data_IF_731267666644
#
_entry.id   IF_731267666644
#
_cell.length_a   1.000
_cell.length_b   1.000
_cell.length_c   1.000
_cell.angle_alpha   90.00
_cell.angle_beta   90.00
_cell.angle_gamma   90.00
#
_symmetry.space_group_name_H-M   'P 1'
#
loop_
_entity.id
_entity.type
_entity.pdbx_description
1 polymer ?
#
# COMPACT_ATOMS: atom_id res chain seq x y z
N UNK A 1 -8.01 -17.31 142.45
CA UNK A 1 -8.86 -18.00 141.24
C UNK A 1 -9.70 -17.47 140.77
N UNK A 2 -10.16 -16.15 141.21
CA UNK A 2 -11.07 -15.24 140.28
C UNK A 2 -10.64 -14.65 139.19
N UNK A 3 -9.23 -14.15 139.42
CA UNK A 3 -8.91 -13.65 138.08
C UNK A 3 -8.24 -14.62 136.87
N UNK A 4 -7.34 -15.86 137.04
CA UNK A 4 -6.87 -16.63 136.10
C UNK A 4 -9.00 -17.35 135.02
N UNK A 5 -9.36 -17.76 135.61
CA UNK A 5 -11.16 -17.73 134.87
C UNK A 5 -11.52 -16.73 134.23
N UNK A 6 -11.67 -15.32 134.77
CA UNK A 6 -11.56 -14.02 133.51
C UNK A 6 -10.99 -13.78 132.53
N UNK A 7 -9.35 -14.06 132.72
CA UNK A 7 -8.11 -14.14 131.54
C UNK A 7 -8.38 -15.38 130.78
N UNK A 8 -8.90 -16.72 130.90
CA UNK A 8 -9.27 -17.56 129.73
C UNK A 8 -10.56 -17.59 129.78
N UNK A 9 -11.76 -16.89 130.22
CA UNK A 9 -12.77 -16.63 129.27
C UNK A 9 -12.69 -15.43 128.14
N UNK A 10 -11.53 -14.75 128.70
CA UNK A 10 -11.11 -13.53 127.93
C UNK A 10 -10.62 -13.90 126.54
N UNK A 11 -9.64 -14.78 126.88
CA UNK A 11 -8.69 -15.52 125.43
C UNK A 11 -9.76 -16.17 124.78
N UNK A 12 -10.68 -17.03 125.06
CA UNK A 12 -12.00 -17.84 124.73
C UNK A 12 -12.46 -16.72 123.61
N UNK A 13 -12.77 -15.84 124.02
CA UNK A 13 -13.69 -15.11 123.89
C UNK A 13 -12.96 -14.40 122.73
N UNK A 14 -11.89 -13.92 122.35
CA UNK A 14 -11.12 -13.75 121.51
C UNK A 14 -10.74 -14.92 120.18
N UNK A 15 -10.65 -15.60 120.52
CA UNK A 15 -10.02 -16.57 119.88
C UNK A 15 -11.33 -17.17 118.79
N UNK A 16 -12.62 -17.12 119.65
CA UNK A 16 -13.94 -16.84 118.89
C UNK A 16 -14.13 -16.08 117.89
N UNK A 17 -14.08 -14.72 118.38
CA UNK A 17 -14.23 -13.74 117.32
C UNK A 17 -13.13 -13.35 116.39
N UNK A 18 -11.71 -14.51 116.59
CA UNK A 18 -10.97 -14.62 115.29
C UNK A 18 -11.82 -15.85 114.90
N UNK A 19 -11.99 -16.78 115.22
CA UNK A 19 -12.26 -17.59 114.33
C UNK A 19 -13.97 -17.04 113.71
N UNK A 20 -14.88 -16.50 114.02
CA UNK A 20 -15.59 -15.86 113.13
C UNK A 20 -15.55 -14.86 112.10
N UNK A 21 -14.25 -13.98 112.44
CA UNK A 21 -14.03 -13.26 111.56
C UNK A 21 -13.37 -14.20 110.21
N UNK A 22 -12.49 -14.87 110.73
CA UNK A 22 -11.81 -16.07 109.41
C UNK A 22 -12.90 -16.86 109.11
N UNK A 23 -13.84 -17.36 109.47
CA UNK A 23 -15.32 -17.70 109.06
C UNK A 23 -15.71 -17.25 107.90
N UNK A 24 -16.49 -16.03 108.69
CA UNK A 24 -16.69 -14.59 107.23
C UNK A 24 -15.73 -14.37 106.24
N UNK A 25 -14.33 -14.24 106.34
CA UNK A 25 -13.32 -13.67 105.47
C UNK A 25 -13.30 -15.00 104.48
N UNK A 26 -13.30 -16.53 104.46
CA UNK A 26 -13.29 -17.45 104.35
C UNK A 26 -15.31 -17.64 103.16
N UNK A 27 -16.19 -17.01 103.44
CA UNK A 27 -17.42 -17.23 102.76
C UNK A 27 -17.59 -15.61 101.98
N UNK A 28 -16.82 -14.57 102.64
CA UNK A 28 -16.00 -13.74 101.60
C UNK A 28 -15.54 -14.42 100.19
N UNK A 29 -14.69 -14.99 100.45
CA UNK A 29 -13.81 -15.21 99.46
C UNK A 29 -14.33 -16.53 98.52
N UNK A 30 -15.39 -17.30 99.60
CA UNK A 30 -15.94 -18.05 98.33
C UNK A 30 -17.04 -17.56 97.44
N UNK A 31 -17.42 -16.76 98.31
CA UNK A 31 -18.37 -15.56 97.37
C UNK A 31 -17.85 -14.99 95.95
N UNK A 32 -16.93 -14.24 96.39
CA UNK A 32 -16.18 -13.48 95.34
C UNK A 32 -15.71 -14.42 94.79
N UNK A 33 -15.04 -15.92 94.41
CA UNK A 33 -14.66 -17.07 93.82
C UNK A 33 -15.85 -17.56 92.37
N UNK A 34 -17.54 -17.50 93.58
CA UNK A 34 -18.36 -17.78 92.47
C UNK A 34 -18.85 -16.80 91.63
N UNK A 35 -18.59 -15.74 92.44
CA UNK A 35 -18.84 -14.75 91.39
C UNK A 35 -17.86 -14.35 89.89
N UNK A 36 -16.92 -13.91 90.46
CA UNK A 36 -15.63 -14.51 89.10
C UNK A 36 -15.75 -15.66 88.35
N UNK A 37 -16.08 -17.01 88.97
CA UNK A 37 -16.52 -17.96 88.04
C UNK A 37 -17.87 -18.06 87.25
N UNK A 38 -18.79 -17.55 88.11
CA UNK A 38 -20.21 -16.57 86.86
C UNK A 38 -19.94 -15.81 85.89
N UNK A 39 -19.51 -14.80 85.99
CA UNK A 39 -18.55 -14.09 85.43
C UNK A 39 -17.62 -14.51 84.05
N UNK A 40 -16.92 -15.26 84.24
CA UNK A 40 -16.35 -16.08 82.89
C UNK A 40 -17.18 -16.76 82.70
N UNK A 41 -18.05 -17.79 83.35
CA UNK A 41 -18.56 -18.66 81.99
C UNK A 41 -19.90 -17.82 81.10
N UNK A 42 -20.36 -16.66 81.93
CA UNK A 42 -20.78 -15.86 81.18
C UNK A 42 -20.12 -14.82 79.65
N UNK A 43 -18.78 -14.45 80.30
CA UNK A 43 -18.01 -13.73 79.20
C UNK A 43 -17.46 -15.43 78.08
N UNK A 44 -17.40 -16.11 78.09
CA UNK A 44 -17.16 -17.77 77.35
C UNK A 44 -18.33 -17.63 76.63
N UNK A 45 -19.55 -17.96 77.28
CA UNK A 45 -20.96 -17.71 76.55
C UNK A 45 -21.08 -16.61 75.15
N UNK A 46 -20.25 -15.96 75.78
CA UNK A 46 -20.71 -14.46 75.02
C UNK A 46 -20.14 -14.75 74.08
N UNK A 47 -18.32 -15.07 73.94
CA UNK A 47 -17.61 -15.26 73.13
C UNK A 47 -18.31 -16.73 72.08
N UNK A 48 -17.97 -17.42 72.67
CA UNK A 48 -18.98 -18.95 71.66
C UNK A 48 -20.49 -18.36 70.72
N UNK A 49 -20.87 -17.84 71.57
CA UNK A 49 -22.58 -16.91 70.66
C UNK A 49 -21.91 -16.13 69.31
N UNK A 50 -20.38 -15.18 69.82
CA UNK A 50 -20.00 -14.30 68.58
C UNK A 50 -19.65 -15.16 67.82
N UNK A 51 -18.58 -16.25 67.66
CA UNK A 51 -18.34 -17.28 67.59
C UNK A 51 -18.89 -17.87 65.99
N UNK A 52 -20.35 -18.80 66.97
CA UNK A 52 -21.22 -19.32 66.30
C UNK A 52 -21.53 -18.36 65.27
N UNK A 53 -22.02 -16.74 65.43
CA UNK A 53 -22.83 -16.01 64.07
C UNK A 53 -21.29 -16.12 63.36
N UNK A 54 -20.51 -15.44 63.73
CA UNK A 54 -19.45 -15.06 62.87
C UNK A 54 -19.52 -16.68 61.60
N UNK A 55 -19.28 -17.65 62.42
CA UNK A 55 -19.42 -19.15 61.23
C UNK A 55 -20.42 -19.16 60.27
N UNK A 56 -21.27 -19.00 61.11
CA UNK A 56 -22.62 -18.96 59.89
C UNK A 56 -22.71 -17.94 58.93
N UNK A 57 -22.07 -16.62 59.45
CA UNK A 57 -22.18 -15.60 58.36
C UNK A 57 -20.68 -16.02 56.94
N UNK A 58 -20.11 -16.40 57.38
CA UNK A 58 -19.06 -16.90 56.84
C UNK A 58 -19.90 -18.41 56.22
N UNK A 59 -20.38 -18.87 56.48
CA UNK A 59 -21.06 -19.94 55.50
C UNK A 59 -22.06 -19.71 54.38
N UNK A 60 -22.89 -18.52 54.77
CA UNK A 60 -23.62 -18.05 53.89
C UNK A 60 -22.91 -17.90 52.98
N UNK A 61 -21.75 -16.59 53.20
CA UNK A 61 -21.10 -16.44 52.36
C UNK A 61 -20.69 -16.97 51.24
N UNK A 62 -19.86 -18.47 51.91
CA UNK A 62 -19.62 -19.48 50.89
C UNK A 62 -20.84 -20.06 50.05
N UNK A 63 -21.96 -20.18 50.73
CA UNK A 63 -22.86 -20.73 49.71
C UNK A 63 -23.44 -19.77 49.06
N UNK A 64 -23.46 -18.21 48.83
CA UNK A 64 -23.50 -17.76 47.65
C UNK A 64 -22.38 -17.47 47.00
N UNK A 65 -21.08 -17.38 47.26
CA UNK A 65 -20.05 -17.05 46.49
C UNK A 65 -20.50 -18.92 45.30
N UNK A 66 -20.88 -20.03 45.62
CA UNK A 66 -20.66 -20.95 45.48
C UNK A 66 -22.04 -21.00 43.86
N UNK A 67 -23.16 -20.48 45.17
CA UNK A 67 -24.15 -19.91 43.54
C UNK A 67 -23.86 -19.00 42.64
N UNK A 68 -22.97 -17.98 42.78
CA UNK A 68 -22.68 -17.16 41.85
C UNK A 68 -21.84 -17.60 40.98
N UNK A 69 -20.83 -18.63 41.53
CA UNK A 69 -19.73 -19.36 40.19
C UNK A 69 -21.12 -20.33 39.32
N UNK A 70 -21.51 -21.17 39.95
CA UNK A 70 -22.46 -21.81 39.52
C UNK A 70 -23.39 -21.31 38.30
N UNK A 71 -24.00 -19.77 38.55
CA UNK A 71 -24.41 -19.22 37.83
C UNK A 71 -23.81 -18.72 36.62
N UNK A 72 -22.55 -18.24 36.63
CA UNK A 72 -21.36 -17.95 36.07
C UNK A 72 -21.14 -18.55 34.54
N UNK A 73 -21.00 -19.92 35.57
CA UNK A 73 -20.46 -21.06 34.81
C UNK A 73 -21.78 -22.25 33.66
N UNK A 74 -23.25 -21.81 34.15
CA UNK A 74 -24.12 -22.26 33.27
C UNK A 74 -24.01 -20.90 32.24
N UNK A 75 -24.22 -18.92 32.21
CA UNK A 75 -24.41 -18.63 31.43
C UNK A 75 -23.16 -18.89 30.41
N UNK A 76 -22.01 -18.80 30.64
CA UNK A 76 -20.52 -19.38 29.44
C UNK A 76 -20.54 -20.89 29.05
N UNK A 77 -21.56 -21.99 29.72
CA UNK A 77 -22.21 -23.17 29.06
C UNK A 77 -22.94 -22.70 27.71
N UNK A 78 -24.05 -21.79 28.62
CA UNK A 78 -24.99 -21.19 27.45
C UNK A 78 -24.55 -20.06 26.07
N UNK A 79 -23.71 -19.44 26.64
CA UNK A 79 -22.79 -19.05 25.45
C UNK A 79 -22.04 -19.48 24.25
N UNK A 80 -21.64 -20.83 25.27
CA UNK A 80 -20.55 -21.79 24.21
C UNK A 80 -21.43 -22.31 23.19
N UNK A 81 -22.79 -22.76 24.00
CA UNK A 81 -23.70 -23.72 23.39
C UNK A 81 -23.97 -22.88 21.76
N UNK A 82 -24.78 -21.62 22.27
CA UNK A 82 -25.17 -21.20 21.57
C UNK A 82 -23.93 -20.31 20.20
N UNK A 83 -22.82 -20.59 20.30
CA UNK A 83 -21.68 -20.00 19.49
C UNK A 83 -21.25 -21.50 18.51
N UNK A 84 -21.32 -22.58 19.62
CA UNK A 84 -21.44 -23.74 19.18
C UNK A 84 -22.36 -23.66 17.70
N UNK A 85 -23.73 -23.22 17.70
CA UNK A 85 -25.00 -23.36 17.00
C UNK A 85 -24.79 -22.49 16.50
N UNK A 86 -24.08 -21.68 16.16
CA UNK A 86 -24.00 -20.23 15.63
C UNK A 86 -22.90 -20.93 14.49
N UNK A 87 -21.98 -21.45 14.67
CA UNK A 87 -20.77 -21.99 14.24
C UNK A 87 -21.38 -23.11 13.14
N UNK A 88 -22.03 -24.71 13.61
CA UNK A 88 -22.81 -24.91 12.92
C UNK A 88 -23.62 -24.59 12.48
N UNK A 89 -24.54 -23.51 11.84
CA UNK A 89 -25.67 -23.21 11.12
C UNK A 89 -24.31 -22.10 10.32
N UNK A 90 -23.51 -21.78 10.42
CA UNK A 90 -22.52 -20.77 8.96
C UNK A 90 -21.63 -22.36 8.48
N UNK A 91 -21.56 -22.88 8.98
CA UNK A 91 -20.55 -24.35 8.53
C UNK A 91 -21.48 -24.71 7.58
N UNK A 92 -22.84 -25.01 7.89
CA UNK A 92 -23.91 -25.63 7.02
C UNK A 92 -24.61 -24.99 5.79
N UNK A 93 -24.30 -23.61 6.36
CA UNK A 93 -24.30 -22.66 5.30
C UNK A 93 -23.26 -22.14 3.63
N UNK A 94 -22.18 -22.43 4.70
CA UNK A 94 -20.41 -22.66 3.98
C UNK A 94 -20.70 -23.77 3.05
N UNK A 95 -20.90 -24.88 3.57
CA UNK A 95 -21.23 -26.27 2.73
C UNK A 95 -22.75 -25.96 1.45
N UNK A 96 -23.26 -25.47 1.81
CA UNK A 96 -24.43 -25.08 1.04
C UNK A 96 -23.86 -23.96 -0.27
N UNK A 97 -23.09 -22.91 0.16
CA UNK A 97 -22.50 -22.23 -0.68
C UNK A 97 -21.65 -22.73 -1.63
N UNK A 98 -20.52 -23.74 -0.77
CA UNK A 98 -19.30 -24.57 -1.60
C UNK A 98 -20.45 -25.42 -2.20
N UNK A 99 -21.74 -26.08 -2.09
CA UNK A 99 -22.25 -26.92 -3.24
C UNK A 99 -22.81 -25.87 -4.07
N UNK A 100 -23.60 -24.80 -3.99
CA UNK A 100 -24.05 -24.10 -4.77
C UNK A 100 -23.04 -23.46 -5.90
N UNK A 101 -21.73 -23.20 -4.82
CA UNK A 101 -20.39 -22.41 -5.99
C UNK A 101 -19.73 -24.07 -7.24
N UNK A 102 -19.99 -25.21 -6.61
CA UNK A 102 -19.66 -26.41 -6.99
C UNK A 102 -20.99 -26.85 -8.01
N UNK A 103 -22.42 -26.29 -7.54
CA UNK A 103 -23.54 -26.37 -8.50
C UNK A 103 -23.65 -25.32 -9.89
N UNK A 104 -22.93 -23.96 -9.46
CA UNK A 104 -23.05 -22.97 -10.60
C UNK A 104 -21.40 -23.35 -11.50
N UNK A 105 -20.20 -23.43 -10.87
CA UNK A 105 -18.99 -24.16 -11.02
C UNK A 105 -19.27 -25.56 -12.22
N UNK A 106 -20.23 -26.40 -11.49
CA UNK A 106 -20.85 -27.79 -12.65
C UNK A 106 -21.68 -27.09 -13.63
N UNK A 107 -22.35 -26.18 -13.80
CA UNK A 107 -22.80 -25.27 -14.69
C UNK A 107 -22.21 -24.45 -15.32
N UNK A 108 -21.19 -24.03 -14.59
CA UNK A 108 -19.98 -23.67 -15.51
C UNK A 108 -18.60 -24.02 -16.07
N UNK A 109 -18.83 -25.65 -16.01
CA UNK A 109 -17.58 -26.03 -16.36
C UNK A 109 -18.14 -27.54 -17.12
N UNK A 110 -20.11 -27.37 -17.91
CA UNK A 110 -20.62 -27.74 -18.44
C UNK A 110 -20.49 -26.55 -19.68
N UNK A 111 -19.94 -25.25 -18.77
CA UNK A 111 -19.22 -24.39 -19.59
C UNK A 111 -18.22 -24.06 -19.52
N UNK A 112 -17.00 -24.87 -19.66
CA UNK A 112 -15.68 -24.27 -20.45
C UNK A 112 -15.87 -23.33 -21.44
N UNK A 113 -16.00 -22.03 -21.07
CA UNK A 113 -16.29 -21.15 -22.48
C UNK A 113 -15.04 -20.87 -22.86
N UNK A 114 -14.56 -21.53 -23.86
CA UNK A 114 -13.80 -21.51 -25.46
C UNK A 114 -15.40 -20.87 -25.38
N UNK A 115 -15.27 -19.58 -25.34
CA UNK A 115 -16.32 -18.09 -25.71
C UNK A 115 -16.38 -19.05 -27.19
N UNK A 116 -17.93 -19.26 -27.48
CA UNK A 116 -18.17 -20.14 -28.75
C UNK A 116 -18.81 -18.86 -29.57
N UNK A 117 -18.62 -18.32 -30.25
CA UNK A 117 -18.57 -17.51 -31.27
C UNK A 117 -20.10 -16.66 -30.73
N UNK A 118 -20.20 -15.78 -30.49
CA UNK A 118 -21.43 -14.85 -30.08
C UNK A 118 -22.85 -14.82 -31.28
N UNK A 119 -23.61 -15.69 -31.31
CA UNK A 119 -24.53 -15.82 -32.15
C UNK A 119 -26.00 -14.78 -32.17
N UNK A 120 -26.16 -14.15 -31.04
CA UNK A 120 -27.25 -13.39 -30.99
C UNK A 120 -26.76 -11.73 -31.26
N UNK A 121 -27.58 -10.87 -31.50
CA UNK A 121 -27.35 -9.47 -31.73
C UNK A 121 -26.48 -9.09 -29.77
N UNK A 122 -27.75 -9.45 -29.23
CA UNK A 122 -27.24 -9.51 -28.00
C UNK A 122 -25.62 -9.75 -27.42
N UNK A 123 -25.47 -11.00 -27.55
CA UNK A 123 -24.41 -11.85 -27.24
C UNK A 123 -22.88 -10.43 -27.93
N UNK A 124 -23.40 -10.54 -29.35
CA UNK A 124 -22.29 -9.91 -29.81
C UNK A 124 -22.49 -8.35 -29.28
N UNK A 125 -22.94 -8.04 -29.15
CA UNK A 125 -22.74 -5.95 -28.67
C UNK A 125 -22.46 -6.86 -27.15
N UNK A 126 -22.42 -7.86 -26.17
CA UNK A 126 -21.96 -7.51 -24.88
C UNK A 126 -20.30 -7.78 -25.16
N UNK A 127 -19.67 -8.93 -25.98
CA UNK A 127 -18.51 -9.38 -26.34
C UNK A 127 -17.77 -8.04 -27.23
N UNK A 128 -18.55 -7.68 -27.87
CA UNK A 128 -17.93 -5.95 -28.48
C UNK A 128 -17.60 -5.43 -27.61
N UNK A 129 -18.56 -5.03 -26.70
CA UNK A 129 -17.80 -3.89 -25.35
C UNK A 129 -16.76 -4.42 -24.42
N UNK A 130 -16.46 -6.04 -24.02
CA UNK A 130 -15.63 -6.30 -23.68
C UNK A 130 -14.34 -6.66 -24.31
N UNK A 131 -14.69 -6.58 -25.70
CA UNK A 131 -13.27 -6.90 -26.30
C UNK A 131 -13.11 -5.05 -26.38
N UNK A 132 -13.56 -4.38 -26.51
CA UNK A 132 -13.13 -2.58 -26.98
C UNK A 132 -12.34 -2.62 -25.24
N UNK A 133 -13.27 -2.87 -24.40
CA UNK A 133 -12.35 -2.94 -22.90
C UNK A 133 -11.37 -3.85 -22.31
N UNK A 134 -10.83 -4.79 -23.22
CA UNK A 134 -10.13 -5.57 -23.69
C UNK A 134 -8.74 -5.01 -24.06
N UNK A 135 -9.02 -4.12 -25.38
CA UNK A 135 -7.72 -3.60 -25.93
C UNK A 135 -7.51 -2.45 -25.26
N UNK A 136 -7.94 -1.71 -24.72
CA UNK A 136 -8.26 -0.35 -23.64
C UNK A 136 -6.95 -0.98 -22.80
N UNK A 137 -7.77 -2.06 -22.00
CA UNK A 137 -5.89 -2.67 -21.02
C UNK A 137 -4.97 -3.14 -21.46
N UNK A 138 -5.06 -4.04 -23.19
CA UNK A 138 -3.40 -3.62 -23.82
C UNK A 138 -2.91 -2.58 -23.93
N UNK A 139 -3.42 -1.37 -24.24
CA UNK A 139 -2.89 -0.47 -25.14
C UNK A 139 -2.68 0.29 -23.37
N UNK A 140 -2.88 0.25 -22.33
CA UNK A 140 -2.42 0.37 -20.96
C UNK A 140 -1.34 -0.44 -20.57
N UNK A 141 -0.74 -1.74 -20.70
CA UNK A 141 -0.26 -2.70 -20.37
C UNK A 141 0.89 -2.54 -21.52
N UNK A 142 0.72 -2.21 -22.32
CA UNK A 142 1.80 -2.01 -23.53
C UNK A 142 2.25 -0.43 -22.99
N UNK A 143 1.81 0.44 -22.83
CA UNK A 143 2.49 1.63 -22.46
C UNK A 143 3.05 1.92 -21.22
N UNK A 144 2.80 0.75 -20.41
CA UNK A 144 3.32 0.37 -19.29
C UNK A 144 5.15 -0.25 -19.68
N UNK A 145 4.54 -1.33 -20.65
CA UNK A 145 6.22 -1.61 -21.00
C UNK A 145 6.82 -1.18 -22.05
N UNK A 146 6.81 -0.27 -22.39
CA UNK A 146 7.51 1.41 -23.54
C UNK A 146 7.97 1.96 -22.00
N UNK A 147 7.63 2.14 -21.10
CA UNK A 147 7.60 2.84 -19.83
C UNK A 147 8.71 1.58 -18.97
N UNK A 148 9.09 1.22 -19.18
CA UNK A 148 9.83 0.16 -18.78
C UNK A 148 9.39 -0.92 -17.59
N UNK A 149 8.21 -1.14 -17.11
CA UNK A 149 7.50 -1.98 -16.50
C UNK A 149 6.99 -3.44 -16.95
N UNK A 150 7.70 -4.52 -16.97
CA UNK A 150 6.70 -5.69 -17.63
C UNK A 150 6.10 -6.36 -16.91
N UNK A 151 4.48 -5.64 -16.87
CA UNK A 151 3.33 -6.07 -16.42
C UNK A 151 3.21 -7.47 -16.75
N UNK A 152 3.00 -8.59 -15.53
CA UNK A 152 2.39 -10.16 -15.42
C UNK A 152 1.28 -9.88 -16.31
N UNK A 153 1.20 -10.22 -17.33
CA UNK A 153 -0.55 -10.41 -18.29
C UNK A 153 -1.46 -11.39 -17.13
N UNK A 154 -0.93 -11.87 -16.89
CA UNK A 154 -2.56 -13.24 -16.34
C UNK A 154 -2.54 -12.79 -15.07
N UNK A 155 -1.76 -11.74 -14.06
CA UNK A 155 -1.82 -11.00 -12.90
C UNK A 155 -2.79 -10.13 -13.27
N UNK A 156 -2.65 -9.16 -14.36
CA UNK A 156 -3.26 -7.96 -14.62
C UNK A 156 -4.89 -8.15 -14.72
N UNK A 157 -4.98 -9.69 -15.51
CA UNK A 157 -6.34 -9.75 -15.81
C UNK A 157 -6.60 -10.59 -14.46
N UNK A 158 -6.31 -11.22 -14.01
CA UNK A 158 -6.90 -11.63 -12.69
C UNK A 158 -7.57 -10.10 -12.32
N UNK A 159 -6.71 -9.57 -11.03
CA UNK A 159 -6.81 -7.98 -11.11
C UNK A 159 -8.11 -7.54 -11.51
N UNK A 160 -7.89 -7.20 -13.03
CA UNK A 160 -9.58 -6.69 -13.49
C UNK A 160 -10.73 -7.96 -13.17
N UNK A 161 -10.47 -8.88 -13.66
CA UNK A 161 -11.35 -9.87 -13.64
C UNK A 161 -12.55 -9.81 -11.86
N UNK A 162 -11.20 -9.92 -10.77
CA UNK A 162 -11.16 -9.67 -9.76
C UNK A 162 -12.42 -8.35 -9.14
N UNK A 163 -12.05 -7.40 -10.11
CA UNK A 163 -12.61 -5.80 -9.80
C UNK A 163 -14.37 -5.88 -10.45
N UNK A 164 -14.12 -6.49 -11.21
CA UNK A 164 -15.48 -6.30 -11.87
C UNK A 164 -16.37 -7.56 -11.17
N UNK A 165 -15.64 -8.56 -10.75
CA UNK A 165 -16.64 -9.42 -9.97
C UNK A 165 -16.85 -9.18 -8.55
N UNK A 166 -16.29 -7.71 -7.83
CA UNK A 166 -16.36 -7.51 -6.29
C UNK A 166 -15.19 -8.23 -5.48
N UNK A 167 -14.40 -9.04 -6.40
CA UNK A 167 -13.88 -9.95 -5.13
C UNK A 167 -12.40 -9.60 -5.14
N UNK A 168 -11.89 -8.20 -5.32
CA UNK A 168 -10.58 -7.83 -5.16
C UNK A 168 -10.00 -8.78 -4.19
N UNK A 169 -9.12 -9.27 -4.07
CA UNK A 169 -7.97 -9.71 -3.34
C UNK A 169 -6.88 -9.18 -2.69
N UNK A 170 -6.66 -8.06 -2.92
CA UNK A 170 -6.10 -7.14 -2.30
C UNK A 170 -6.68 -6.19 -1.52
N UNK A 171 -6.17 -5.74 -0.20
CA UNK A 171 -6.81 -3.90 0.31
C UNK A 171 -6.61 -3.50 -0.61
N UNK A 172 -7.78 -1.72 -0.55
CA UNK A 172 -7.08 -0.81 -1.54
C UNK A 172 -5.84 -0.38 -0.50
N UNK A 173 -5.51 -0.23 0.60
CA UNK A 173 -4.12 0.60 1.04
C UNK A 173 -2.96 -0.37 0.73
N UNK A 174 -2.75 -1.87 0.57
CA UNK A 174 -1.87 -2.58 -0.90
C UNK A 174 -1.97 -2.64 -1.88
N UNK A 175 -3.19 -2.07 -2.78
CA UNK A 175 -2.54 -1.46 -4.04
C UNK A 175 -2.27 -0.24 -4.29
N UNK A 176 -2.77 0.93 -3.04
CA UNK A 176 -2.19 2.05 -3.41
C UNK A 176 -1.02 2.06 -3.10
N UNK A 177 -0.46 1.28 -1.83
CA UNK A 177 1.05 1.28 -2.33
C UNK A 177 1.95 1.05 -2.85
N UNK A 178 1.66 -0.73 -3.50
CA UNK A 178 2.46 -1.22 -4.37
C UNK A 178 2.02 -0.39 -5.89
N UNK A 179 1.33 0.45 -6.60
CA UNK A 179 1.14 1.68 -7.32
C UNK A 179 2.18 2.36 -7.12
N UNK A 180 2.16 3.23 -5.77
CA UNK A 180 3.11 4.43 -5.69
C UNK A 180 4.48 3.74 -5.71
N UNK A 181 4.78 2.34 -4.97
CA UNK A 181 6.28 1.94 -4.83
C UNK A 181 6.68 1.99 -6.19
N UNK A 182 5.63 1.36 -7.45
CA UNK A 182 6.21 1.09 -8.90
C UNK A 182 6.47 2.66 -9.34
N UNK A 183 5.46 3.52 -9.39
CA UNK A 183 6.40 5.01 -9.45
C UNK A 183 7.18 5.52 -9.23
N UNK A 184 7.63 5.44 -7.66
CA UNK A 184 9.12 5.75 -7.13
C UNK A 184 10.18 5.33 -7.90
N UNK A 185 9.92 3.67 -7.81
CA UNK A 185 11.24 2.65 -9.30
C UNK A 185 10.97 3.56 -10.44
N UNK A 186 9.59 4.03 -11.14
CA UNK A 186 9.77 4.58 -12.59
C UNK A 186 11.09 5.66 -12.39
N UNK A 187 10.93 6.72 -11.84
CA UNK A 187 11.13 7.72 -11.40
C UNK A 187 12.83 8.01 -10.71
N UNK A 188 12.73 6.92 -9.93
CA UNK A 188 14.26 6.34 -9.37
C UNK A 188 15.06 6.12 -10.93
N UNK A 189 14.42 5.63 -11.42
CA UNK A 189 15.15 4.90 -12.73
C UNK A 189 15.31 5.45 -13.87
N UNK A 190 14.04 6.56 -14.51
CA UNK A 190 14.46 7.90 -15.24
C UNK A 190 14.73 8.71 -14.95
N UNK A 191 15.37 8.85 -13.76
CA UNK A 191 16.54 10.28 -13.35
C UNK A 191 17.69 9.65 -13.72
N UNK A 192 18.42 8.43 -13.23
CA UNK A 192 19.28 7.70 -13.59
C UNK A 192 19.82 7.61 -15.10
N UNK A 193 18.81 7.36 -16.12
CA UNK A 193 18.52 7.27 -17.09
C UNK A 193 19.05 8.69 -17.85
N UNK A 194 18.12 9.42 -17.32
CA UNK A 194 18.64 11.19 -18.02
C UNK A 194 19.64 11.37 -17.35
N UNK A 195 20.52 11.15 -16.10
CA UNK A 195 21.97 12.06 -15.80
C UNK A 195 22.77 11.05 -16.45
N UNK A 196 22.42 9.63 -16.99
CA UNK A 196 23.59 9.40 -18.08
C UNK A 196 23.56 9.45 -19.09
N UNK A 197 21.97 9.97 -20.03
CA UNK A 197 22.24 10.56 -21.14
C UNK A 197 22.59 12.01 -21.37
N UNK A 198 22.57 12.65 -20.17
CA UNK A 198 22.44 14.26 -20.38
C UNK A 198 24.46 14.51 -20.11
N UNK A 199 24.79 13.32 -19.47
CA UNK A 199 26.66 13.32 -19.35
C UNK A 199 26.91 12.63 -20.95
N UNK A 200 26.23 11.47 -21.34
CA UNK A 200 26.69 11.07 -23.01
C UNK A 200 26.34 12.05 -23.65
N UNK A 201 25.31 12.88 -23.67
CA UNK A 201 24.97 13.67 -24.23
C UNK A 201 26.14 14.92 -24.85
N UNK A 202 26.27 15.86 -23.38
CA UNK A 202 27.56 17.10 -23.29
C UNK A 202 29.04 16.19 -23.55
N UNK A 203 29.22 15.34 -23.34
CA UNK A 203 30.84 14.45 -23.89
C UNK A 203 30.47 14.30 -25.74
N UNK A 204 29.30 14.13 -25.79
CA UNK A 204 29.48 14.07 -27.38
C UNK A 204 29.61 15.38 -28.23
N UNK A 205 28.69 16.28 -27.30
CA UNK A 205 28.86 17.89 -28.04
C UNK A 205 30.07 18.39 -27.71
N UNK A 206 30.80 18.04 -26.77
CA UNK A 206 32.27 18.57 -26.47
C UNK A 206 33.31 18.04 -27.58
N UNK A 207 33.05 16.43 -27.97
CA UNK A 207 33.74 15.87 -28.36
C UNK A 207 33.27 16.54 -30.47
N UNK A 208 32.10 16.56 -30.85
CA UNK A 208 31.96 17.44 -32.08
C UNK A 208 31.98 18.70 -32.01
N UNK A 209 31.90 19.89 -31.10
CA UNK A 209 32.30 21.10 -31.42
C UNK A 209 33.86 21.01 -31.75
N UNK A 210 34.70 19.90 -31.74
CA UNK A 210 36.31 20.22 -32.02
C UNK A 210 36.55 19.74 -33.37
N UNK A 211 35.42 19.38 -34.03
CA UNK A 211 35.53 19.04 -35.53
C UNK A 211 35.67 20.06 -36.23
N UNK A 212 36.01 20.04 -37.20
CA UNK A 212 36.25 21.12 -38.45
C UNK A 212 34.71 21.28 -38.77
N UNK A 213 34.30 23.00 -39.21
CA UNK A 213 33.54 23.46 -39.71
C UNK A 213 32.15 23.49 -38.57
N UNK A 214 32.55 22.99 -37.70
CA UNK A 214 31.29 22.86 -36.69
C UNK A 214 31.45 24.29 -36.29
N UNK A 215 29.36 24.48 -35.97
CA UNK A 215 29.03 26.05 -36.03
C UNK A 215 28.19 25.72 -34.60
N UNK A 216 28.32 26.53 -33.76
CA UNK A 216 26.82 26.39 -32.68
C UNK A 216 25.67 27.65 -32.85
N UNK A 217 24.54 27.11 -33.38
CA UNK A 217 23.52 28.23 -33.48
C UNK A 217 23.17 29.03 -32.41
N UNK A 218 22.51 30.29 -32.94
CA UNK A 218 22.41 31.22 -31.83
C UNK A 218 20.70 30.35 -31.25
N UNK A 219 20.40 29.31 -31.24
CA UNK A 219 19.48 28.60 -30.76
C UNK A 219 19.65 27.70 -30.08
N UNK A 220 21.12 27.34 -29.98
CA UNK A 220 21.93 26.39 -28.81
C UNK A 220 22.33 25.44 -29.42
N UNK A 221 21.64 24.61 -30.74
CA UNK A 221 22.26 23.52 -31.04
C UNK A 221 23.52 23.67 -31.85
N UNK A 222 24.25 22.53 -32.24
CA UNK A 222 25.61 22.24 -32.99
C UNK A 222 25.26 22.09 -34.34
N UNK A 223 25.86 22.15 -35.05
CA UNK A 223 25.69 21.98 -37.07
C UNK A 223 27.09 21.66 -37.70
N UNK A 224 27.01 21.17 -38.44
CA UNK A 224 28.29 20.84 -39.08
C UNK A 224 28.00 20.84 -40.87
N UNK A 225 28.31 21.81 -41.28
CA UNK A 225 27.47 21.39 -43.07
C UNK A 225 28.72 20.44 -43.99
N UNK A 226 27.48 19.28 -44.22
CA UNK A 226 28.86 18.42 -45.23
C UNK A 226 28.43 18.85 -46.12
N UNK A 227 27.84 19.36 -47.01
CA UNK A 227 27.82 19.42 -48.20
C UNK A 227 26.43 20.88 -48.31
N UNK A 228 27.07 21.41 -48.82
CA UNK A 228 25.97 23.50 -49.27
C UNK A 228 24.95 23.30 -49.92
N UNK A 229 25.50 21.73 -50.65
CA UNK A 229 24.16 22.23 -52.10
C UNK A 229 24.45 23.29 -53.68
N UNK A 230 23.79 22.98 -54.42
CA UNK A 230 24.17 23.55 -55.52
C UNK A 230 23.40 24.62 -55.82
N UNK A 231 21.85 24.77 -55.97
CA UNK A 231 21.52 25.76 -56.38
C UNK A 231 20.55 26.41 -55.42
N UNK A 232 20.39 27.50 -55.18
CA UNK A 232 19.80 28.72 -54.47
C UNK A 232 18.80 28.46 -53.76
N UNK A 233 17.82 28.64 -52.70
CA UNK A 233 16.71 28.09 -52.26
C UNK A 233 15.86 29.56 -51.88
N UNK A 234 15.04 29.58 -53.27
CA UNK A 234 14.36 31.06 -53.06
C UNK A 234 13.61 31.28 -51.64
N UNK A 235 12.71 32.18 -51.56
CA UNK A 235 11.79 32.61 -50.52
C UNK A 235 10.24 32.38 -50.55
N UNK A 236 10.13 31.01 -49.47
CA UNK A 236 8.55 30.47 -50.75
C UNK A 236 8.50 29.29 -51.39
N UNK A 237 9.63 28.76 -51.33
CA UNK A 237 10.15 27.31 -52.22
C UNK A 237 9.68 26.17 -51.42
N UNK A 238 8.97 25.46 -52.05
CA UNK A 238 8.58 24.01 -51.17
C UNK A 238 9.96 22.92 -51.34
N UNK A 239 10.80 22.82 -49.82
CA UNK A 239 11.97 21.85 -50.08
C UNK A 239 11.10 20.54 -49.42
N UNK A 240 11.60 19.68 -50.46
CA UNK A 240 11.80 18.05 -49.68
C UNK A 240 13.18 17.69 -48.96
N UNK A 241 12.82 17.02 -47.72
CA UNK A 241 13.82 16.51 -47.26
C UNK A 241 13.88 15.29 -46.48
N UNK A 242 14.99 14.87 -46.58
CA UNK A 242 15.10 13.04 -45.54
C UNK A 242 15.65 13.88 -44.59
N UNK A 243 15.21 13.01 -43.62
CA UNK A 243 16.39 13.02 -42.28
C UNK A 243 16.43 11.77 -41.51
N UNK A 244 17.80 11.23 -41.44
CA UNK A 244 17.92 10.47 -40.29
C UNK A 244 17.97 11.04 -38.79
N UNK A 245 17.56 10.14 -37.98
CA UNK A 245 17.31 10.85 -36.48
C UNK A 245 17.96 9.86 -35.98
N UNK A 246 19.41 10.04 -34.96
CA UNK A 246 19.30 9.06 -33.80
C UNK A 246 20.35 9.61 -32.73
N UNK A 247 20.46 8.70 -32.14
CA UNK A 247 21.02 8.93 -30.17
C UNK A 247 22.76 9.27 -30.71
N UNK A 248 22.98 9.56 -29.60
CA UNK A 248 24.80 10.19 -29.53
C UNK A 248 25.68 8.55 -28.97
N UNK A 249 24.78 7.47 -29.26
CA UNK A 249 25.45 6.33 -29.02
C UNK A 249 24.93 5.41 -30.27
N UNK A 250 24.54 5.92 -31.47
CA UNK A 250 24.42 5.64 -32.78
C UNK A 250 23.46 4.92 -32.84
N UNK A 251 22.52 4.40 -32.01
CA UNK A 251 21.56 3.87 -32.35
C UNK A 251 20.15 4.84 -33.32
N UNK A 252 19.95 4.39 -34.46
CA UNK A 252 18.82 4.94 -35.06
C UNK A 252 17.70 5.08 -34.89
N UNK A 253 16.71 6.19 -34.63
CA UNK A 253 15.43 6.02 -34.08
C UNK A 253 14.22 5.77 -35.56
N UNK A 254 15.16 6.77 -36.67
CA UNK A 254 14.37 7.03 -37.86
C UNK A 254 15.09 6.82 -38.76
N UNK A 255 14.94 6.50 -40.21
CA UNK A 255 15.74 7.07 -41.39
C UNK A 255 14.80 6.91 -42.45
N UNK A 256 14.05 7.88 -42.67
CA UNK A 256 13.39 8.62 -43.91
C UNK A 256 13.75 7.74 -45.19
N UNK A 257 14.99 8.05 -45.59
CA UNK A 257 15.91 7.47 -46.58
C UNK A 257 16.05 6.25 -47.00
N UNK A 258 15.90 5.50 -45.92
CA UNK A 258 15.78 4.07 -45.65
C UNK A 258 14.73 3.73 -46.36
N UNK A 259 13.39 4.10 -45.13
CA UNK A 259 12.12 3.86 -45.07
C UNK A 259 11.50 4.72 -46.94
N UNK A 260 12.37 5.08 -47.99
CA UNK A 260 11.95 5.84 -48.75
C UNK A 260 10.82 6.75 -48.90
N UNK A 261 11.09 7.57 -47.55
CA UNK A 261 9.39 8.65 -47.22
C UNK A 261 10.47 10.04 -47.30
N UNK A 262 9.89 11.16 -47.64
CA UNK A 262 10.62 12.40 -47.76
C UNK A 262 9.06 13.11 -46.69
N UNK A 263 9.75 14.63 -46.34
CA UNK A 263 8.73 15.51 -46.09
C UNK A 263 8.71 16.53 -47.13
N UNK A 264 7.68 17.10 -47.39
CA UNK A 264 7.92 18.00 -48.54
C UNK A 264 6.70 19.46 -48.13
N UNK A 265 7.49 20.58 -48.23
CA UNK A 265 6.71 21.71 -47.70
C UNK A 265 7.47 23.09 -47.63
N UNK A 266 6.85 23.98 -47.64
CA UNK A 266 7.64 25.90 -47.79
C UNK A 266 8.48 25.85 -46.62
N UNK A 267 10.04 26.03 -47.38
CA UNK A 267 10.62 26.46 -46.07
C UNK A 267 10.40 26.84 -44.43
N UNK A 268 9.19 27.76 -44.83
CA UNK A 268 8.94 28.70 -43.85
C UNK A 268 7.83 27.69 -42.83
N UNK A 269 6.75 26.65 -43.13
CA UNK A 269 6.30 25.52 -42.24
C UNK A 269 7.14 24.58 -41.60
N UNK A 270 8.81 24.62 -41.54
CA UNK A 270 9.09 23.54 -41.29
C UNK A 270 9.54 24.20 -39.63
N UNK A 271 9.83 23.08 -38.23
CA UNK A 271 10.06 23.91 -37.02
C UNK A 271 11.47 24.87 -36.96
N UNK A 272 11.66 25.57 -36.24
CA UNK A 272 12.07 26.50 -36.40
C UNK A 272 14.08 26.29 -36.15
N UNK A 273 14.18 25.26 -35.63
CA UNK A 273 15.30 24.90 -35.79
C UNK A 273 15.70 24.07 -37.21
N UNK A 274 14.95 22.88 -37.80
CA UNK A 274 15.21 22.64 -39.07
C UNK A 274 15.09 23.62 -39.61
N UNK A 275 14.12 24.45 -39.69
CA UNK A 275 14.01 26.28 -40.88
C UNK A 275 15.62 26.43 -40.94
N UNK A 276 16.03 26.67 -39.18
CA UNK A 276 16.97 27.65 -39.57
C UNK A 276 18.29 26.76 -40.34
N UNK A 277 18.56 25.47 -39.81
CA UNK A 277 19.32 24.21 -40.80
C UNK A 277 19.13 24.40 -42.01
N UNK A 278 17.97 24.11 -42.78
CA UNK A 278 17.89 24.09 -43.86
C UNK A 278 17.98 25.27 -44.92
N UNK A 279 17.84 26.51 -44.02
CA UNK A 279 17.92 27.63 -44.85
C UNK A 279 19.22 28.19 -45.12
N UNK A 280 20.19 27.47 -44.26
CA UNK A 280 22.21 27.53 -44.74
C UNK A 280 21.80 26.79 -45.91
N UNK A 281 21.97 25.57 -46.31
CA UNK A 281 21.67 24.90 -47.19
C UNK A 281 21.13 25.37 -48.42
N UNK A 282 21.86 24.87 -49.59
CA UNK A 282 20.92 25.18 -50.95
C UNK A 282 20.63 23.46 -51.08
N UNK A 283 19.86 23.60 -52.72
CA UNK A 283 19.52 21.97 -53.11
C UNK A 283 20.46 21.16 -53.48
N UNK A 284 19.89 20.18 -53.03
CA UNK A 284 20.85 19.32 -52.87
C UNK A 284 21.88 18.83 -51.18
N UNK A 285 22.13 19.84 -50.42
CA UNK A 285 22.71 20.03 -49.64
C UNK A 285 22.44 19.28 -48.51
N UNK A 286 23.38 18.48 -47.67
CA UNK A 286 23.49 17.86 -46.22
C UNK A 286 24.24 18.23 -45.21
N UNK A 287 24.09 18.53 -44.13
CA UNK A 287 24.44 18.61 -43.03
C UNK A 287 24.12 17.78 -41.90
N UNK A 288 25.28 18.01 -40.57
CA UNK A 288 24.78 16.92 -39.32
C UNK A 288 24.15 17.69 -38.26
N UNK A 289 22.96 17.91 -37.82
CA UNK A 289 22.60 18.48 -36.39
C UNK A 289 23.44 17.63 -35.19
N UNK A 290 23.39 18.99 -34.19
CA UNK A 290 23.62 17.99 -32.81
C UNK A 290 22.85 18.97 -31.74
N UNK A 291 22.08 17.89 -31.14
CA UNK A 291 20.76 18.64 -30.62
C UNK A 291 20.42 18.74 -28.97
N UNK A 292 20.94 19.60 -28.13
CA UNK A 292 20.48 19.50 -26.78
C UNK A 292 19.53 18.68 -26.85
N UNK A 293 19.16 18.16 -24.94
CA UNK A 293 17.55 17.18 -24.79
C UNK A 293 16.61 19.22 -25.33
N UNK A 294 17.04 20.41 -24.35
CA UNK A 294 15.97 21.31 -24.42
C UNK A 294 15.34 21.82 -25.38
N UNK A 295 16.15 21.78 -26.90
CA UNK A 295 15.91 21.67 -28.23
C UNK A 295 14.64 20.89 -28.93
N UNK A 296 15.15 19.61 -28.29
CA UNK A 296 14.12 18.10 -28.85
C UNK A 296 13.28 17.93 -27.95
N UNK A 297 13.21 16.21 -27.45
CA UNK A 297 12.70 15.34 -26.51
C UNK A 297 12.64 15.66 -25.19
N UNK A 298 13.77 16.67 -24.37
CA UNK A 298 13.46 17.52 -23.19
C UNK A 298 14.08 16.19 -21.88
N UNK A 299 13.46 15.99 -20.92
CA UNK A 299 13.81 16.08 -19.80
C UNK A 299 12.96 14.16 -20.12
N UNK A 300 11.78 14.14 -20.49
CA UNK A 300 11.09 13.27 -20.10
C UNK A 300 11.34 11.97 -21.84
N UNK A 301 12.27 12.53 -22.33
CA UNK A 301 12.23 11.75 -23.48
C UNK A 301 10.59 11.74 -24.34
N UNK A 302 11.00 10.62 -25.14
CA UNK A 302 9.33 10.00 -26.03
C UNK A 302 9.25 8.65 -26.08
N UNK A 303 9.35 7.41 -24.94
CA UNK A 303 8.87 5.95 -25.23
C UNK A 303 8.40 5.38 -26.29
N UNK A 304 8.91 4.34 -26.52
CA UNK A 304 10.00 3.84 -26.21
C UNK A 304 11.67 4.02 -26.51
N UNK A 305 11.76 4.92 -27.64
CA UNK A 305 12.88 5.26 -28.61
C UNK A 305 14.16 5.62 -28.13
N UNK A 306 13.32 7.15 -27.77
CA UNK A 306 14.17 8.10 -27.44
C UNK A 306 14.06 8.17 -25.41
N UNK A 307 15.39 8.10 -25.09
CA UNK A 307 15.50 8.40 -23.46
C UNK A 307 15.39 9.93 -22.99
N UNK A 308 15.14 9.60 -21.39
CA UNK A 308 15.36 11.36 -20.93
C UNK A 308 16.37 11.38 -20.79
N UNK A 309 16.45 13.31 -21.44
CA UNK A 309 17.49 13.76 -21.29
C UNK A 309 18.61 13.27 -22.95
N UNK A 310 17.86 12.99 -23.53
CA UNK A 310 18.63 12.35 -25.03
C UNK A 310 18.88 13.74 -25.55
N UNK A 311 20.69 13.66 -26.17
CA UNK A 311 20.88 14.89 -27.11
C UNK A 311 20.18 13.87 -28.56
N UNK A 312 19.88 14.81 -29.50
CA UNK A 312 19.64 14.08 -30.75
C UNK A 312 20.62 14.37 -31.68
N UNK A 313 20.74 13.48 -32.98
CA UNK A 313 21.62 13.82 -33.89
C UNK A 313 21.03 13.49 -34.89
N UNK A 314 21.06 14.80 -35.93
CA UNK A 314 20.42 14.18 -37.19
C UNK A 314 21.15 15.05 -38.70
N UNK A 315 21.11 13.73 -39.41
CA UNK A 315 21.65 13.98 -40.67
C UNK A 315 20.15 14.12 -41.73
N UNK A 316 20.45 15.65 -42.38
CA UNK A 316 19.47 16.20 -42.93
C UNK A 316 19.58 16.34 -43.94
N UNK A 317 19.07 15.89 -45.27
CA UNK A 317 19.74 16.20 -46.89
C UNK A 317 18.49 16.64 -47.65
N UNK A 318 18.47 17.54 -48.19
CA UNK A 318 17.54 17.95 -49.15
C UNK A 318 17.74 17.43 -49.96
N UNK A 319 16.46 16.51 -50.75
CA UNK A 319 16.59 15.80 -51.92
C UNK A 319 16.00 17.02 -53.21
N UNK A 320 14.90 17.35 -52.91
CA UNK A 320 14.62 18.74 -53.75
C UNK A 320 14.59 20.18 -53.57
N UNK A 321 14.13 21.02 -54.59
CA UNK A 321 13.39 22.47 -54.31
C UNK A 321 12.64 22.49 -55.43
N UNK A 322 11.37 22.90 -55.12
CA UNK A 322 10.00 23.42 -55.79
C UNK A 322 10.14 24.80 -55.73
N UNK A 323 10.42 25.63 -57.20
CA UNK A 323 10.64 26.93 -57.21
C UNK A 323 8.65 27.54 -56.98
N UNK A 324 8.54 28.41 -55.95
CA UNK A 324 7.81 28.74 -55.56
C UNK A 324 6.33 29.34 -56.82
N UNK A 325 6.70 29.64 -58.19
CA UNK A 325 6.45 29.92 -59.31
C UNK A 325 5.65 28.98 -60.04
N UNK A 326 6.17 27.54 -59.65
CA UNK A 326 5.77 26.66 -60.53
C UNK A 326 4.60 25.98 -59.92
N UNK A 327 4.43 25.99 -58.40
CA UNK A 327 3.37 25.47 -57.43
C UNK A 327 2.19 26.29 -57.77
N UNK A 328 2.36 27.32 -58.64
CA UNK A 328 0.86 28.45 -58.87
C UNK A 328 0.26 27.81 -59.78
N UNK A 329 1.19 27.12 -60.88
CA UNK A 329 0.74 26.71 -62.29
C UNK A 329 0.25 25.37 -62.27
N UNK A 330 -0.53 24.69 -61.06
CA UNK A 330 -0.99 23.31 -61.22
C UNK A 330 -2.16 23.79 -60.17
#
# INVERSE_FOLDING_TARGET
MQQASQQESAKLQEQLAAQTKDSEQKAQQIAQLQQASQQESAKLQEQLAAQTKDSEQKAQQIAQLQQTSQQESAKLQEQLAAQTKDNEQKAQELAQLQQKLTAAEKKQTAGTSVVTEPKTQVEKRDYAIGTALGNDILDLLNSKKTQGVDVNRQLALAGVTDVINGQTKLAKEQIAKALYESELELNDQHKKIKQQNEKQGSSYIDKFKKQPRVVQSKQGFYYRIDYVGDSVIGEGDTVAVVVKESLTDGKVIKDMDLAGTSISQPLSAYPPLFREALGKLKNHGNMTLVVPPELAYGEKGMAPDIPPGATMVYNVRILDVIPASEQKAQ
#
